data_IF_906923076532
#
_entry.id   IF_906923076532
#
_cell.length_a   1.000
_cell.length_b   1.000
_cell.length_c   1.000
_cell.angle_alpha   90.00
_cell.angle_beta   90.00
_cell.angle_gamma   90.00
#
_symmetry.space_group_name_H-M   'P 1'
#
loop_
_entity.id
_entity.type
_entity.pdbx_description
1 polymer ?
#
# COMPACT_ATOMS: atom_id res chain seq x y z
N UNK A 1 3.59 -12.64 -33.52
CA UNK A 1 2.43 -13.73 -32.73
C UNK A 1 2.94 -12.84 -31.38
N UNK A 2 2.34 -11.23 -31.04
CA UNK A 2 2.81 -11.22 -29.75
C UNK A 2 2.27 -11.83 -28.47
N UNK A 3 2.53 -11.96 -27.73
CA UNK A 3 2.47 -13.00 -26.31
C UNK A 3 1.63 -12.05 -25.67
N UNK A 4 1.32 -11.81 -25.13
CA UNK A 4 -0.04 -11.35 -24.08
C UNK A 4 0.50 -11.07 -22.80
N UNK A 5 1.01 -10.53 -21.97
CA UNK A 5 1.86 -10.32 -20.74
C UNK A 5 0.26 -10.43 -19.87
N UNK A 6 0.25 -11.28 -19.26
CA UNK A 6 -1.29 -11.09 -18.36
C UNK A 6 -1.17 -10.22 -17.29
N UNK A 7 -1.64 -9.25 -17.29
CA UNK A 7 -1.86 -8.52 -16.00
C UNK A 7 -2.48 -8.88 -15.26
N UNK A 8 -1.73 -9.62 -14.06
CA UNK A 8 -2.15 -9.79 -12.42
C UNK A 8 -3.08 -8.84 -12.46
N UNK A 9 -5.00 -9.30 -12.48
CA UNK A 9 -6.27 -8.44 -11.73
C UNK A 9 -5.40 -8.37 -10.37
N UNK A 10 -5.09 -7.19 -10.05
CA UNK A 10 -5.02 -6.13 -8.75
C UNK A 10 -6.44 -5.83 -8.86
N UNK A 11 -7.28 -6.36 -7.58
CA UNK A 11 -8.23 -5.81 -7.09
C UNK A 11 -8.70 -4.23 -7.25
N UNK A 12 -8.50 -3.82 -8.29
CA UNK A 12 -8.56 -2.05 -8.02
C UNK A 12 -10.26 -1.46 -7.49
N UNK A 13 -10.03 -2.09 -6.31
CA UNK A 13 -11.06 -1.42 -5.23
C UNK A 13 -11.11 0.41 -6.11
N UNK A 14 -12.38 0.98 -6.38
CA UNK A 14 -12.02 1.97 -6.39
C UNK A 14 -11.75 3.01 -5.44
N UNK A 15 -10.65 3.45 -5.23
CA UNK A 15 -9.99 3.83 -3.99
C UNK A 15 -11.50 5.63 -3.50
N UNK A 16 -12.22 5.18 -2.76
CA UNK A 16 -13.37 5.89 -2.36
C UNK A 16 -13.16 7.30 -2.25
N UNK A 17 -13.11 8.02 -3.87
CA UNK A 17 -13.18 9.89 -3.18
C UNK A 17 -14.54 9.95 -3.37
N UNK A 18 -15.51 9.08 -2.96
CA UNK A 18 -17.17 9.40 -2.75
C UNK A 18 -17.57 10.27 -1.97
N UNK A 19 -16.74 10.57 -0.65
CA UNK A 19 -16.99 11.38 0.25
C UNK A 19 -17.27 12.86 -0.23
N UNK A 20 -16.86 13.23 -1.70
CA UNK A 20 -17.46 14.55 -2.25
C UNK A 20 -18.54 14.60 -2.41
N UNK A 21 -19.24 13.59 -2.60
CA UNK A 21 -20.65 13.66 -2.97
C UNK A 21 -21.23 14.20 -1.89
N UNK A 22 -20.90 13.91 -0.50
CA UNK A 22 -21.42 14.63 0.82
C UNK A 22 -21.61 16.27 0.58
N UNK A 23 -20.80 16.65 -0.31
CA UNK A 23 -20.76 18.15 -0.16
C UNK A 23 -21.97 18.77 -1.43
N UNK A 24 -22.58 17.84 -2.28
CA UNK A 24 -23.21 17.61 -3.75
C UNK A 24 -24.87 17.40 -2.86
N UNK A 25 -24.76 16.02 -2.11
CA UNK A 25 -26.27 15.70 -1.10
C UNK A 25 -26.74 16.30 -0.71
N UNK A 26 -26.01 16.97 0.57
CA UNK A 26 -26.44 17.81 1.61
C UNK A 26 -26.71 19.14 1.11
N UNK A 27 -27.51 19.91 0.98
CA UNK A 27 -27.51 21.35 0.61
C UNK A 27 -27.28 21.90 1.44
N UNK A 28 -27.21 23.23 1.00
CA UNK A 28 -26.51 24.47 1.81
C UNK A 28 -25.22 24.29 2.11
N UNK A 29 -24.96 23.33 1.78
CA UNK A 29 -22.97 23.63 2.43
C UNK A 29 -23.25 22.49 3.65
N UNK A 30 -23.84 21.95 4.18
CA UNK A 30 -23.72 21.26 5.72
C UNK A 30 -23.07 20.05 5.40
N UNK A 31 -22.99 19.43 3.90
CA UNK A 31 -22.34 18.15 3.91
C UNK A 31 -20.55 18.19 3.64
N UNK A 32 -20.44 19.75 3.48
CA UNK A 32 -19.11 19.75 2.86
C UNK A 32 -18.22 19.71 4.33
N UNK A 33 -18.41 20.43 5.21
CA UNK A 33 -17.42 19.80 6.55
C UNK A 33 -17.53 18.22 6.88
N UNK A 34 -18.78 17.69 6.84
CA UNK A 34 -18.59 16.06 7.47
C UNK A 34 -17.99 15.30 5.96
N UNK A 35 -17.54 15.96 4.75
CA UNK A 35 -16.89 15.01 3.57
C UNK A 35 -15.56 15.71 4.34
N UNK A 36 -14.87 16.97 4.63
CA UNK A 36 -13.47 16.85 4.57
C UNK A 36 -13.17 16.71 5.81
N UNK A 37 -14.03 16.13 6.94
CA UNK A 37 -13.94 15.78 8.06
C UNK A 37 -13.29 14.08 7.93
N UNK A 38 -14.45 13.87 7.46
CA UNK A 38 -14.16 12.09 6.88
C UNK A 38 -13.17 11.98 6.15
N UNK A 39 -12.65 12.74 5.12
CA UNK A 39 -11.10 12.71 3.98
C UNK A 39 -10.28 12.65 4.90
N UNK A 40 -10.25 13.90 6.41
CA UNK A 40 -9.08 14.35 7.09
C UNK A 40 -8.47 13.09 8.15
N UNK A 41 -10.20 12.25 8.48
CA UNK A 41 -9.57 10.87 9.05
C UNK A 41 -9.14 9.85 8.81
N UNK A 42 -9.57 9.28 7.34
CA UNK A 42 -9.31 8.33 6.49
C UNK A 42 -8.09 8.53 6.17
N UNK A 43 -7.52 10.09 5.36
CA UNK A 43 -6.42 10.38 5.15
C UNK A 43 -5.29 10.70 6.16
N UNK A 44 -5.45 11.33 7.10
CA UNK A 44 -4.52 11.68 8.74
C UNK A 44 -3.96 13.02 7.63
N UNK A 45 -5.08 13.66 6.91
CA UNK A 45 -4.47 14.53 6.22
C UNK A 45 -4.73 15.87 7.17
N UNK A 46 -3.90 16.97 7.87
CA UNK A 46 -4.13 17.49 9.02
C UNK A 46 -4.81 18.80 8.23
N UNK A 47 -4.41 18.76 7.34
CA UNK A 47 -4.92 20.21 6.33
C UNK A 47 -6.41 20.09 5.54
N UNK A 48 -6.87 18.90 5.64
CA UNK A 48 -7.82 18.31 5.50
C UNK A 48 -9.02 18.93 6.79
N UNK A 49 -8.53 18.78 8.40
CA UNK A 49 -9.57 19.30 9.26
C UNK A 49 -9.58 20.61 9.28
N UNK A 50 -8.27 21.51 8.98
CA UNK A 50 -8.65 22.79 8.59
C UNK A 50 -10.04 23.05 8.16
N UNK A 51 -10.07 22.89 7.00
CA UNK A 51 -10.78 23.57 5.80
C UNK A 51 -12.07 22.59 6.45
N UNK A 52 -12.37 21.54 6.82
CA UNK A 52 -13.32 20.77 7.54
C UNK A 52 -14.21 22.38 8.60
N UNK A 53 -13.22 22.83 9.40
CA UNK A 53 -13.54 23.82 10.32
C UNK A 53 -13.33 25.01 9.81
N UNK A 54 -12.76 25.47 8.70
CA UNK A 54 -13.33 26.59 7.99
C UNK A 54 -14.57 26.38 7.81
N UNK A 55 -15.10 25.12 6.82
CA UNK A 55 -16.23 25.20 6.05
C UNK A 55 -17.50 25.33 7.13
N UNK A 56 -17.34 25.02 8.31
CA UNK A 56 -18.08 24.99 9.20
C UNK A 56 -18.35 26.12 9.93
N UNK A 57 -17.57 27.00 9.74
CA UNK A 57 -17.54 28.25 10.34
C UNK A 57 -18.54 29.32 9.24
N UNK A 58 -18.03 29.04 8.05
CA UNK A 58 -18.97 29.85 6.61
C UNK A 58 -20.42 29.00 7.03
N UNK A 59 -20.53 27.94 6.81
CA UNK A 59 -21.50 27.71 7.20
C UNK A 59 -22.70 28.32 7.85
N UNK A 60 -21.98 27.89 9.55
CA UNK A 60 -22.53 28.80 11.07
C UNK A 60 -22.85 30.01 10.89
N UNK A 61 -21.95 31.40 10.47
CA UNK A 61 -22.19 32.10 9.83
C UNK A 61 -23.60 32.55 8.94
N UNK A 62 -23.73 31.90 7.36
CA UNK A 62 -24.21 32.19 6.68
C UNK A 62 -26.11 31.78 7.40
N UNK A 63 -25.93 30.90 8.45
CA UNK A 63 -27.08 30.48 9.27
C UNK A 63 -28.06 31.49 10.32
N UNK A 64 -26.09 32.08 10.98
CA UNK A 64 -26.51 32.92 11.86
C UNK A 64 -27.60 34.25 10.85
N UNK A 65 -26.93 35.00 9.50
CA UNK A 65 -27.34 35.57 8.86
C UNK A 65 -28.50 35.51 8.76
N UNK A 66 -28.74 34.50 8.27
CA UNK A 66 -30.52 34.13 7.68
C UNK A 66 -31.25 34.62 9.01
N UNK A 67 -31.09 33.81 9.80
CA UNK A 67 -32.11 33.72 11.36
C UNK A 67 -32.15 34.88 12.07
N UNK A 68 -30.89 36.08 11.98
CA UNK A 68 -30.90 37.11 13.05
C UNK A 68 -31.95 38.47 12.47
N UNK A 69 -31.82 38.51 10.59
CA UNK A 69 -32.88 39.06 10.63
C UNK A 69 -33.93 39.29 10.46
N UNK A 70 -34.99 40.39 9.94
CA UNK A 70 -36.74 40.02 9.73
C UNK A 70 -37.11 39.24 8.73
N UNK A 71 -38.03 38.26 8.86
CA UNK A 71 -38.74 37.44 8.05
C UNK A 71 -38.38 38.32 6.80
N UNK A 72 -37.80 38.28 5.36
CA UNK A 72 -38.01 38.79 4.13
C UNK A 72 -37.45 40.37 4.35
N UNK A 73 -36.22 40.04 4.94
CA UNK A 73 -35.68 41.50 5.08
C UNK A 73 -34.11 41.24 4.19
N UNK A 74 -33.60 42.13 3.89
CA UNK A 74 -32.22 42.11 2.72
C UNK A 74 -31.22 40.98 3.86
N UNK A 75 -31.22 41.01 5.32
CA UNK A 75 -30.18 40.26 5.64
C UNK A 75 -30.26 38.70 5.36
N UNK A 76 -31.63 38.26 5.81
CA UNK A 76 -32.02 36.33 5.45
C UNK A 76 -31.60 36.54 4.00
N UNK A 77 -32.32 37.19 3.30
CA UNK A 77 -31.87 37.10 1.96
C UNK A 77 -30.82 37.14 1.79
N UNK A 78 -29.62 37.89 1.92
CA UNK A 78 -28.11 38.43 1.61
C UNK A 78 -27.46 36.69 2.88
N UNK A 79 -27.98 36.34 3.76
CA UNK A 79 -27.62 34.65 4.44
C UNK A 79 -27.73 33.53 3.64
N UNK A 80 -29.15 33.67 3.05
CA UNK A 80 -29.35 32.73 2.18
C UNK A 80 -28.21 32.66 0.33
N UNK A 81 -28.15 33.73 0.32
CA UNK A 81 -27.63 33.91 -1.11
C UNK A 81 -25.88 33.41 -0.77
N UNK A 82 -25.59 34.08 0.52
CA UNK A 82 -24.09 33.56 1.33
C UNK A 82 -24.41 32.44 1.57
N UNK A 83 -25.31 31.29 1.86
CA UNK A 83 -25.31 29.46 1.88
C UNK A 83 -25.23 29.34 0.81
N UNK A 84 -25.51 29.72 -0.39
CA UNK A 84 -25.49 29.23 -1.22
C UNK A 84 -24.24 29.26 -2.10
N UNK A 85 -23.83 30.50 -2.05
CA UNK A 85 -21.99 30.43 -2.45
C UNK A 85 -21.40 29.31 -1.95
N UNK A 86 -21.78 29.66 -0.60
CA UNK A 86 -20.98 28.51 0.11
C UNK A 86 -20.91 27.08 0.03
N UNK A 87 -22.16 26.92 -0.37
CA UNK A 87 -22.22 25.23 -0.94
C UNK A 87 -21.54 25.04 -2.35
N UNK A 88 -21.43 25.96 -2.78
CA UNK A 88 -20.93 26.02 -4.81
C UNK A 88 -19.72 25.88 -4.31
N UNK A 89 -19.13 26.57 -3.64
CA UNK A 89 -17.70 26.95 -3.32
C UNK A 89 -17.16 25.69 -2.50
N UNK A 90 -18.02 25.04 -2.17
CA UNK A 90 -17.60 23.78 -1.30
C UNK A 90 -17.32 22.58 -2.05
N UNK A 91 -18.84 22.69 -3.14
CA UNK A 91 -18.61 21.35 -4.10
C UNK A 91 -17.11 21.60 -4.82
N UNK A 92 -16.99 22.64 -5.01
CA UNK A 92 -15.52 23.00 -6.17
C UNK A 92 -14.14 22.98 -5.44
N UNK A 93 -14.04 22.89 -3.56
CA UNK A 93 -12.60 23.07 -3.27
C UNK A 93 -12.85 21.41 -3.01
N UNK A 94 -14.44 20.64 -2.62
CA UNK A 94 -14.28 19.35 -2.47
C UNK A 94 -13.33 18.27 -3.71
N UNK A 95 -13.96 18.87 -4.66
CA UNK A 95 -13.11 18.75 -6.69
C UNK A 95 -11.79 18.53 -6.40
N UNK A 96 -11.12 19.81 -6.43
CA UNK A 96 -10.28 20.09 -6.14
C UNK A 96 -9.11 19.60 -4.89
N UNK A 97 -9.68 19.42 -3.81
CA UNK A 97 -8.75 18.56 -2.82
C UNK A 97 -9.12 17.06 -2.85
N UNK A 98 -9.56 16.67 -3.74
CA UNK A 98 -9.55 14.83 -4.35
C UNK A 98 -8.41 14.51 -5.06
N UNK A 99 -7.71 14.87 -5.42
CA UNK A 99 -6.60 14.01 -6.11
C UNK A 99 -5.28 13.98 -4.66
N UNK A 100 -5.16 15.09 -4.05
CA UNK A 100 -4.62 15.14 -3.15
C UNK A 100 -5.06 14.00 -2.22
N UNK A 101 -6.38 13.78 -1.88
CA UNK A 101 -6.70 12.50 -1.12
C UNK A 101 -6.17 11.08 -1.44
N UNK A 102 -6.50 10.80 -2.30
CA UNK A 102 -6.54 9.74 -3.48
C UNK A 102 -5.20 9.51 -3.85
N UNK A 103 -4.22 10.33 -3.64
CA UNK A 103 -2.74 10.36 -3.67
C UNK A 103 -2.31 9.89 -2.25
N UNK A 104 -3.16 10.23 -0.91
CA UNK A 104 -2.28 10.37 0.29
C UNK A 104 -2.66 8.05 0.34
N UNK A 105 -3.90 8.23 0.41
CA UNK A 105 -4.45 7.19 0.52
C UNK A 105 -3.49 6.02 -0.24
N UNK A 106 -3.29 6.06 -1.95
CA UNK A 106 -2.12 5.44 -2.27
C UNK A 106 -1.16 4.68 -1.46
N UNK A 107 -0.43 6.46 -1.16
CA UNK A 107 1.29 6.27 -0.24
C UNK A 107 0.90 5.21 1.21
N UNK A 108 0.19 5.47 1.39
CA UNK A 108 -0.42 4.94 2.91
C UNK A 108 -0.61 3.53 2.32
N UNK A 109 -1.18 2.60 1.30
CA UNK A 109 -1.70 1.37 0.88
C UNK A 109 0.06 0.97 0.79
N UNK A 110 0.89 1.32 -0.22
CA UNK A 110 2.02 1.18 -0.71
C UNK A 110 3.32 0.99 0.50
N UNK A 111 2.91 1.67 1.44
CA UNK A 111 3.70 1.42 2.63
C UNK A 111 2.87 0.41 3.56
N UNK A 112 1.77 0.49 3.72
CA UNK A 112 1.21 -1.05 4.75
C UNK A 112 1.80 -2.20 4.06
N UNK A 113 1.37 -2.19 2.34
CA UNK A 113 1.47 -3.34 1.72
C UNK A 113 3.53 -3.61 1.64
N UNK A 114 4.53 -3.08 1.80
CA UNK A 114 5.63 -2.69 2.02
C UNK A 114 5.79 -3.40 3.49
N UNK A 115 5.26 -2.92 4.83
CA UNK A 115 5.14 -3.44 5.81
C UNK A 115 4.80 -5.01 6.02
N UNK A 116 3.38 -5.31 5.37
CA UNK A 116 3.24 -6.73 5.24
C UNK A 116 4.15 -7.60 4.91
N UNK A 117 4.90 -7.33 3.40
CA UNK A 117 5.88 -8.17 3.02
C UNK A 117 7.04 -8.18 3.34
N UNK A 118 7.31 -6.97 4.81
CA UNK A 118 8.90 -7.29 5.76
C UNK A 118 8.34 -8.28 6.80
N UNK A 119 6.95 -8.07 7.60
CA UNK A 119 6.93 -8.93 8.58
C UNK A 119 6.37 -10.61 7.94
N UNK A 120 5.65 -10.49 6.89
CA UNK A 120 6.20 -12.04 5.91
C UNK A 120 7.08 -12.66 5.69
N UNK A 121 7.95 -11.92 5.29
CA UNK A 121 9.49 -12.50 5.23
C UNK A 121 10.44 -12.92 6.70
N UNK A 122 10.01 -12.01 7.49
CA UNK A 122 10.34 -12.07 8.94
C UNK A 122 9.50 -13.31 9.62
N UNK A 123 8.45 -13.82 9.48
CA UNK A 123 8.16 -14.66 9.85
C UNK A 123 8.07 -16.10 9.09
N UNK A 124 8.64 -15.89 7.67
CA UNK A 124 9.18 -17.13 7.25
C UNK A 124 10.59 -17.38 7.36
N UNK A 125 11.43 -16.21 7.93
CA UNK A 125 13.12 -17.15 8.78
C UNK A 125 12.74 -17.31 9.64
N UNK A 126 11.98 -16.98 10.72
CA UNK A 126 11.83 -17.35 12.09
C UNK A 126 11.06 -18.80 11.70
N UNK A 127 10.14 -19.14 11.18
CA UNK A 127 9.60 -20.48 11.05
C UNK A 127 10.82 -21.65 10.28
N UNK A 128 11.59 -21.02 9.03
CA UNK A 128 12.72 -21.51 8.49
C UNK A 128 13.69 -22.27 10.03
N UNK A 129 14.00 -21.17 10.82
CA UNK A 129 14.83 -21.73 12.31
C UNK A 129 13.80 -22.73 12.88
N UNK A 130 13.28 -22.16 13.61
CA UNK A 130 12.41 -22.91 14.42
C UNK A 130 11.81 -24.45 14.25
N UNK A 131 11.52 -24.40 13.19
CA UNK A 131 10.74 -25.54 12.45
C UNK A 131 11.29 -25.77 11.09
N UNK A 132 12.07 -26.33 10.40
CA UNK A 132 12.72 -26.28 9.16
C UNK A 132 11.63 -27.51 8.26
N UNK A 133 11.31 -28.36 9.20
CA UNK A 133 10.30 -29.57 8.66
C UNK A 133 9.11 -28.84 7.93
N UNK A 134 8.54 -27.93 9.02
CA UNK A 134 7.01 -27.38 9.15
C UNK A 134 7.57 -26.77 7.83
N UNK A 135 8.55 -25.69 7.69
CA UNK A 135 9.21 -24.65 6.80
C UNK A 135 9.06 -25.94 5.34
N UNK A 136 9.47 -26.60 5.22
CA UNK A 136 9.04 -27.24 4.09
C UNK A 136 7.96 -28.13 3.67
N UNK A 137 7.57 -28.31 4.58
CA UNK A 137 5.85 -28.84 4.10
C UNK A 137 5.04 -28.06 3.93
N UNK A 138 5.51 -26.50 4.36
CA UNK A 138 4.67 -25.73 3.74
C UNK A 138 5.08 -24.93 2.63
N UNK A 139 6.26 -25.58 1.83
CA UNK A 139 6.93 -25.22 1.00
C UNK A 139 7.52 -23.33 1.10
N UNK A 140 7.93 -23.26 2.14
CA UNK A 140 8.38 -21.93 2.40
C UNK A 140 9.37 -21.30 1.68
N UNK A 141 9.58 -20.39 0.72
CA UNK A 141 10.54 -20.17 -0.37
C UNK A 141 10.56 -20.36 -1.48
N UNK A 142 9.47 -21.94 -2.18
CA UNK A 142 9.93 -22.74 -3.03
C UNK A 142 8.28 -21.97 -3.73
N UNK A 143 8.05 -20.81 -4.71
CA UNK A 143 7.11 -20.72 -5.43
C UNK A 143 6.62 -21.27 -6.59
N UNK A 144 7.67 -21.99 -6.80
CA UNK A 144 7.46 -22.83 -7.77
C UNK A 144 6.83 -24.25 -7.63
N UNK A 145 6.28 -23.96 -6.40
CA UNK A 145 5.58 -25.51 -5.80
C UNK A 145 3.58 -25.19 -5.43
N UNK A 146 2.85 -25.70 -6.39
CA UNK A 146 1.61 -25.32 -6.55
C UNK A 146 1.15 -25.20 -4.69
N UNK A 147 0.41 -23.87 -4.44
CA UNK A 147 -0.20 -23.60 -2.95
C UNK A 147 1.23 -23.52 -1.87
N UNK A 148 2.35 -23.24 -2.40
CA UNK A 148 3.74 -23.27 -1.50
C UNK A 148 3.05 -22.19 -0.86
N UNK A 149 3.51 -21.79 0.54
CA UNK A 149 3.81 -20.46 0.96
C UNK A 149 4.95 -19.75 0.91
N UNK A 150 5.57 -19.32 -0.27
CA UNK A 150 6.42 -18.52 -0.30
C UNK A 150 7.06 -17.63 0.78
N UNK A 151 6.12 -16.30 0.73
CA UNK A 151 6.37 -15.95 1.97
C UNK A 151 6.92 -14.41 1.70
N UNK A 152 7.65 -14.19 0.54
CA UNK A 152 8.14 -13.58 -0.18
C UNK A 152 9.86 -13.67 0.10
N UNK A 153 10.45 -15.36 0.19
CA UNK A 153 11.69 -15.11 0.46
C UNK A 153 11.85 -16.20 -0.76
N UNK A 154 12.64 -17.22 -0.59
CA UNK A 154 13.60 -18.05 -1.56
C UNK A 154 14.32 -19.02 -0.32
N UNK A 155 14.09 -20.16 -0.55
CA UNK A 155 14.81 -21.28 -0.40
C UNK A 155 16.02 -21.98 -1.08
N UNK A 156 17.47 -21.21 -0.68
CA UNK A 156 18.32 -21.32 -1.86
C UNK A 156 19.22 -22.96 -2.00
N UNK A 157 18.20 -23.79 -0.96
CA UNK A 157 18.59 -25.30 -1.30
C UNK A 157 17.85 -26.30 -2.03
N UNK A 158 16.79 -25.84 -1.89
CA UNK A 158 15.44 -26.47 -2.78
C UNK A 158 14.30 -25.58 -3.92
N UNK A 159 14.64 -24.60 -4.10
CA UNK A 159 14.43 -23.80 -5.20
C UNK A 159 14.75 -24.42 -6.72
N UNK A 160 13.91 -23.55 -7.49
CA UNK A 160 14.65 -23.93 -8.90
C UNK A 160 15.48 -23.04 -9.35
N UNK A 161 16.13 -23.12 -10.37
CA UNK A 161 16.99 -21.70 -11.04
C UNK A 161 16.42 -20.43 -10.92
N UNK A 162 14.98 -20.99 -11.93
CA UNK A 162 13.80 -19.68 -12.16
C UNK A 162 13.37 -19.21 -10.82
N UNK A 163 12.81 -19.98 -9.62
CA UNK A 163 13.37 -19.39 -8.65
C UNK A 163 13.72 -18.58 -8.18
N UNK A 164 15.22 -19.04 -7.92
CA UNK A 164 17.00 -18.51 -7.70
C UNK A 164 16.81 -16.85 -8.12
N UNK A 165 16.54 -17.23 -9.54
CA UNK A 165 16.95 -16.19 -10.10
C UNK A 165 16.08 -15.01 -9.86
N UNK A 166 15.10 -14.90 -9.37
CA UNK A 166 13.84 -13.78 -8.45
C UNK A 166 14.71 -13.18 -7.68
N UNK A 167 16.20 -13.90 -6.54
CA UNK A 167 16.94 -13.04 -5.60
C UNK A 167 17.52 -11.79 -6.33
N UNK A 168 17.83 -10.74 -5.62
CA UNK A 168 18.65 -9.73 -5.91
C UNK A 168 19.98 -10.04 -5.80
N UNK A 169 20.19 -9.72 -7.45
CA UNK A 169 21.65 -9.62 -7.89
C UNK A 169 22.05 -11.50 -8.38
N UNK A 170 20.57 -11.99 -8.35
CA UNK A 170 21.46 -13.25 -9.22
C UNK A 170 20.35 -13.72 -10.49
N UNK A 171 21.48 -13.53 -11.43
CA UNK A 171 21.10 -13.64 -12.85
C UNK A 171 20.90 -15.18 -12.82
N UNK A 172 20.12 -15.90 -14.35
CA UNK A 172 19.89 -17.18 -14.57
C UNK A 172 21.35 -18.28 -14.58
N UNK A 173 22.53 -17.25 -14.87
CA UNK A 173 23.78 -18.18 -14.91
C UNK A 173 24.21 -18.57 -13.50
N UNK A 174 23.92 -17.58 -12.78
CA UNK A 174 24.17 -17.17 -11.49
C UNK A 174 23.44 -18.60 -10.72
N UNK A 175 22.23 -18.42 -10.49
CA UNK A 175 21.13 -19.36 -10.36
C UNK A 175 21.73 -20.92 -11.00
N UNK A 176 21.86 -21.05 -12.15
CA UNK A 176 22.05 -22.12 -12.21
C UNK A 176 23.11 -23.02 -11.90
N UNK A 177 24.22 -21.72 -11.54
CA UNK A 177 25.98 -22.64 -11.32
C UNK A 177 25.15 -23.00 -9.33
N UNK A 178 24.08 -22.55 -8.60
CA UNK A 178 23.90 -22.56 -7.24
C UNK A 178 23.13 -23.82 -7.30
N UNK A 179 22.27 -24.12 -8.32
CA UNK A 179 21.97 -25.49 -8.44
C UNK A 179 23.33 -26.73 -8.61
N UNK A 180 24.14 -26.38 -9.75
CA UNK A 180 25.03 -27.06 -9.36
C UNK A 180 25.75 -27.23 -8.55
N UNK A 181 26.55 -26.40 -7.88
CA UNK A 181 27.46 -26.10 -6.40
C UNK A 181 26.10 -26.65 -5.21
N UNK A 182 25.03 -26.47 -4.65
CA UNK A 182 24.43 -26.89 -3.79
C UNK A 182 24.29 -28.53 -3.78
N UNK A 183 24.34 -29.38 -4.71
CA UNK A 183 24.18 -30.54 -5.15
C UNK A 183 25.64 -31.18 -4.77
N UNK A 184 26.75 -30.44 -5.08
CA UNK A 184 28.31 -30.81 -4.51
C UNK A 184 28.50 -31.15 -3.43
N UNK A 185 28.10 -29.80 -2.85
CA UNK A 185 28.66 -29.26 -1.23
C UNK A 185 27.26 -29.98 -0.15
N UNK A 186 26.03 -30.52 -0.71
CA UNK A 186 25.48 -30.54 -0.11
C UNK A 186 24.19 -29.53 0.92
N UNK A 187 24.10 -28.65 -0.27
CA UNK A 187 23.78 -27.11 0.28
C UNK A 187 24.30 -26.00 0.77
N UNK A 188 23.65 -25.29 1.53
CA UNK A 188 24.33 -23.94 1.91
C UNK A 188 23.70 -24.28 3.51
N UNK A 189 24.44 -23.57 4.54
CA UNK A 189 23.94 -22.83 6.00
C UNK A 189 23.63 -21.89 5.78
N UNK A 190 24.19 -20.64 4.93
CA UNK A 190 23.92 -18.85 5.13
C UNK A 190 24.58 -18.59 3.69
N UNK A 191 24.18 -17.36 4.04
CA UNK A 191 24.55 -16.51 2.93
C UNK A 191 26.25 -16.35 2.42
N UNK A 192 26.67 -15.88 3.63
CA UNK A 192 27.96 -15.80 3.64
C UNK A 192 29.00 -17.32 3.19
N UNK A 193 28.33 -18.69 3.43
CA UNK A 193 28.89 -19.76 3.38
C UNK A 193 29.12 -20.14 1.78
N UNK A 194 27.62 -19.56 1.20
CA UNK A 194 27.25 -19.52 -0.46
C UNK A 194 28.04 -18.70 -0.88
N UNK A 195 28.41 -17.50 -0.34
CA UNK A 195 29.15 -16.47 -1.18
C UNK A 195 30.41 -16.56 -1.36
N UNK A 196 31.29 -17.28 0.06
CA UNK A 196 32.67 -17.96 0.30
C UNK A 196 32.93 -18.91 -1.03
N UNK A 197 31.41 -19.92 -1.40
CA UNK A 197 31.90 -21.39 -1.97
C UNK A 197 31.60 -20.93 -3.24
N UNK A 198 30.54 -19.82 -4.07
CA UNK A 198 30.28 -19.48 -5.41
C UNK A 198 31.10 -18.02 -5.82
N UNK A 199 32.07 -17.86 -4.67
CA UNK A 199 33.36 -16.74 -5.26
C UNK A 199 31.85 -14.93 -5.74
N UNK A 200 31.23 -14.82 -5.11
CA UNK A 200 29.88 -13.93 -5.11
C UNK A 200 30.10 -12.74 -4.29
N UNK A 201 30.45 -11.30 -5.02
CA UNK A 201 30.38 -9.85 -4.03
C UNK A 201 29.63 -10.03 -2.86
N UNK A 202 30.33 -8.98 -1.76
CA UNK A 202 29.78 -9.01 -0.40
C UNK A 202 28.10 -8.33 -0.39
N UNK A 203 28.63 -7.72 -1.69
CA UNK A 203 26.65 -6.37 -1.76
C UNK A 203 25.85 -7.79 -2.05
N UNK A 204 26.46 -8.62 -3.20
CA UNK A 204 25.02 -9.58 -3.83
C UNK A 204 24.97 -10.33 -2.38
N UNK A 205 25.76 -10.89 -1.74
CA UNK A 205 25.67 -12.05 -0.27
C UNK A 205 24.84 -10.85 0.10
N UNK A 206 24.73 -9.82 0.77
CA UNK A 206 23.89 -9.01 1.47
C UNK A 206 22.48 -9.35 1.31
N UNK A 207 22.63 -8.95 0.13
CA UNK A 207 20.89 -9.27 -0.93
C UNK A 207 20.77 -10.38 -0.92
N UNK A 208 21.12 -10.82 -0.87
CA UNK A 208 20.41 -12.61 -0.92
C UNK A 208 20.33 -13.07 0.66
N UNK A 209 20.76 -12.66 1.31
CA UNK A 209 20.81 -13.11 2.56
C UNK A 209 19.52 -12.32 3.09
N UNK A 210 19.20 -11.12 2.56
CA UNK A 210 17.79 -10.40 3.07
C UNK A 210 16.24 -11.23 2.75
N UNK A 211 16.82 -11.81 1.30
CA UNK A 211 15.34 -12.32 1.02
C UNK A 211 15.37 -14.08 0.57
N UNK A 212 16.49 -14.76 1.36
CA UNK A 212 16.67 -16.05 1.37
C UNK A 212 16.64 -16.47 2.40
N UNK A 213 16.08 -17.85 2.40
CA UNK A 213 16.13 -19.18 3.62
C UNK A 213 17.13 -19.99 3.13
N UNK A 214 17.49 -20.89 4.37
CA UNK A 214 18.45 -21.96 3.87
C UNK A 214 18.08 -23.13 4.50
N UNK A 215 17.00 -24.06 4.15
CA UNK A 215 16.23 -25.15 4.64
C UNK A 215 17.21 -26.04 4.65
N UNK A 216 17.48 -26.97 5.72
CA UNK A 216 18.54 -28.21 5.68
C UNK A 216 18.07 -28.56 4.37
N UNK A 217 19.57 -29.61 3.92
CA UNK A 217 18.98 -30.57 2.44
C UNK A 217 18.81 -31.58 3.21
#
# INVERSE_FOLDING_TARGET
>A
MAGEVGRAGGNDKPVGGWWVLWAILVPLGFGTPAGFLYAGFRSGARRLYTWALMWAVLVAAGVVMAEVGPEDGALDTAGSLFLFAVWMGGIGHAFAARPEYIRRLADRGDVAAARSRLEQRARAKELARSDPELARELGVGRPELPGAQAMGVIDVNHASAEALAQLPGVDAQLAARLVAVREEVGGFRSAPELGAVIDVDAITVERIGRAAVFLPF
#
